data_IF_215204486630
#
_entry.id   IF_215204486630
#
_cell.length_a   1.000
_cell.length_b   1.000
_cell.length_c   1.000
_cell.angle_alpha   90.00
_cell.angle_beta   90.00
_cell.angle_gamma   90.00
#
_symmetry.space_group_name_H-M   'P 1'
#
loop_
_entity.id
_entity.type
_entity.pdbx_description
1 polymer ?
#
# COMPACT_ATOMS: atom_id res chain seq x y z
N UNK A 1 42.89 -10.47 -13.28
CA UNK A 1 41.54 -11.36 -13.25
C UNK A 1 41.34 -11.67 -12.00
N UNK A 2 40.64 -10.71 -11.09
CA UNK A 2 40.34 -10.88 -9.98
C UNK A 2 38.87 -11.69 -9.68
N UNK A 3 38.57 -13.09 -9.40
CA UNK A 3 37.54 -13.86 -8.94
C UNK A 3 37.08 -12.76 -7.61
N UNK A 4 35.77 -12.82 -8.22
CA UNK A 4 34.38 -12.39 -7.05
C UNK A 4 34.33 -13.77 -6.54
N UNK A 5 34.05 -13.39 -4.89
CA UNK A 5 34.02 -15.02 -3.99
C UNK A 5 32.64 -14.81 -4.14
N UNK A 6 31.97 -16.00 -4.23
CA UNK A 6 30.19 -16.46 -3.75
C UNK A 6 29.71 -16.31 -2.77
N UNK A 7 28.74 -15.50 -2.47
CA UNK A 7 27.59 -15.39 -1.47
C UNK A 7 27.56 -16.34 -0.11
N UNK A 8 28.09 -15.71 0.81
CA UNK A 8 27.97 -16.58 1.88
C UNK A 8 26.69 -17.00 2.15
N UNK A 9 26.48 -18.26 3.13
CA UNK A 9 25.04 -18.47 3.54
C UNK A 9 24.63 -17.47 4.50
N UNK A 10 23.33 -17.10 4.20
CA UNK A 10 22.41 -16.13 6.04
C UNK A 10 21.81 -17.38 6.64
N UNK A 11 22.41 -17.25 8.02
CA UNK A 11 22.54 -17.75 9.17
C UNK A 11 20.32 -17.69 9.34
N UNK A 12 19.82 -18.98 9.73
CA UNK A 12 18.12 -18.68 10.09
C UNK A 12 17.85 -17.92 11.45
N UNK A 13 17.79 -16.78 11.88
CA UNK A 13 17.16 -16.61 12.46
C UNK A 13 15.72 -16.59 13.00
N UNK A 14 14.81 -17.04 13.78
CA UNK A 14 13.85 -17.46 13.86
C UNK A 14 12.38 -16.15 13.36
N UNK A 15 11.62 -16.20 12.69
CA UNK A 15 10.65 -15.41 11.81
C UNK A 15 9.50 -16.00 12.15
N UNK A 16 8.45 -15.35 12.50
CA UNK A 16 6.85 -15.79 12.59
C UNK A 16 6.74 -16.36 10.99
N UNK A 17 6.33 -16.93 10.97
CA UNK A 17 5.61 -18.61 9.78
C UNK A 17 4.98 -17.50 8.99
N UNK A 18 4.95 -16.55 8.09
CA UNK A 18 3.98 -16.84 6.58
C UNK A 18 4.17 -17.55 6.13
N UNK A 19 2.77 -17.86 5.48
CA UNK A 19 2.23 -19.30 4.39
C UNK A 19 3.69 -19.75 4.10
N UNK A 20 4.05 -20.47 3.90
CA UNK A 20 5.23 -21.43 2.30
C UNK A 20 4.56 -21.67 1.24
N UNK A 21 4.16 -20.36 0.56
CA UNK A 21 4.22 -20.68 -1.11
C UNK A 21 5.73 -20.74 -1.51
N UNK A 22 6.18 -22.16 -1.94
CA UNK A 22 7.22 -22.00 -2.22
C UNK A 22 8.36 -21.33 -3.35
N UNK A 23 7.60 -20.02 -3.46
CA UNK A 23 8.32 -18.78 -4.25
C UNK A 23 9.32 -17.78 -3.60
N UNK A 24 10.43 -17.58 -3.53
CA UNK A 24 11.11 -16.75 -3.13
C UNK A 24 10.37 -15.21 -3.24
N UNK A 25 10.89 -14.60 -1.87
CA UNK A 25 10.61 -13.04 -1.87
C UNK A 25 11.24 -12.30 -3.17
N UNK A 26 10.72 -11.50 -3.55
CA UNK A 26 11.48 -10.75 -4.44
C UNK A 26 12.16 -9.52 -3.50
N UNK A 27 11.25 -8.75 -2.71
CA UNK A 27 11.61 -8.30 -1.37
C UNK A 27 11.93 -8.94 -0.80
N UNK A 28 13.22 -8.70 0.57
CA UNK A 28 13.41 -9.02 1.61
C UNK A 28 13.89 -8.29 2.39
N UNK A 29 13.25 -7.63 3.92
CA UNK A 29 13.59 -6.62 4.79
C UNK A 29 14.27 -7.35 6.43
N UNK A 30 14.93 -7.46 6.68
CA UNK A 30 15.62 -8.08 8.00
C UNK A 30 16.52 -7.22 8.72
N UNK A 31 15.50 -7.33 10.30
CA UNK A 31 16.53 -6.07 11.35
C UNK A 31 16.67 -4.50 10.70
N UNK A 32 15.97 -3.81 9.98
CA UNK A 32 16.23 -2.77 9.41
C UNK A 32 16.47 -1.52 10.63
N UNK A 33 17.38 -0.99 10.65
CA UNK A 33 17.89 0.14 11.41
C UNK A 33 18.19 0.90 10.70
N UNK A 34 17.72 2.65 11.06
CA UNK A 34 18.38 3.96 10.50
C UNK A 34 18.28 4.81 11.46
N UNK A 35 19.70 5.29 11.97
CA UNK A 35 19.23 6.66 12.83
C UNK A 35 20.46 7.55 11.94
N UNK A 36 19.56 8.80 12.33
CA UNK A 36 20.21 10.16 11.60
C UNK A 36 20.15 10.73 13.14
N UNK A 37 21.88 11.07 13.22
CA UNK A 37 22.19 11.72 14.51
C UNK A 37 21.71 10.93 16.38
N UNK A 38 20.99 11.44 16.76
CA UNK A 38 19.96 11.64 17.67
C UNK A 38 18.65 10.59 17.61
N UNK A 39 18.27 10.57 16.34
CA UNK A 39 16.55 10.42 15.60
C UNK A 39 16.86 8.62 15.14
N UNK A 40 16.01 7.98 15.68
CA UNK A 40 16.00 6.59 14.95
C UNK A 40 14.61 6.64 14.61
N UNK A 41 14.77 7.27 13.42
CA UNK A 41 13.70 7.01 12.08
C UNK A 41 12.94 5.81 11.48
N UNK A 42 14.21 4.17 11.70
CA UNK A 42 13.84 2.99 11.51
C UNK A 42 14.61 1.94 12.32
N UNK A 43 13.59 1.29 13.35
CA UNK A 43 13.78 0.67 14.63
C UNK A 43 13.81 -1.10 13.97
N UNK A 44 14.09 -2.01 13.49
CA UNK A 44 14.25 -3.23 13.58
C UNK A 44 12.90 -3.41 12.75
N UNK A 45 12.95 -2.85 11.50
CA UNK A 45 11.98 -3.56 10.53
C UNK A 45 12.01 -4.89 9.66
N UNK A 46 11.03 -6.24 9.82
CA UNK A 46 11.45 -6.98 8.88
C UNK A 46 10.03 -7.27 7.90
N UNK A 47 10.10 -7.26 6.95
CA UNK A 47 9.11 -7.80 5.77
C UNK A 47 9.68 -8.74 4.56
N UNK A 48 8.70 -9.58 3.85
CA UNK A 48 8.94 -9.90 2.44
C UNK A 48 7.75 -9.17 1.83
N UNK A 49 8.04 -9.51 0.65
CA UNK A 49 7.22 -9.20 -0.68
C UNK A 49 7.19 -10.09 -1.71
N UNK A 50 6.16 -10.87 -2.08
CA UNK A 50 6.03 -11.74 -3.11
C UNK A 50 6.65 -11.27 -4.70
N UNK A 51 6.80 -12.10 -5.63
CA UNK A 51 6.58 -11.39 -6.34
C UNK A 51 5.31 -11.37 -7.47
N UNK A 52 4.98 -10.35 -7.88
CA UNK A 52 3.78 -10.00 -8.52
C UNK A 52 2.58 -8.83 -7.64
N UNK A 53 3.06 -9.11 -5.86
CA UNK A 53 1.98 -8.40 -4.98
C UNK A 53 2.25 -6.59 -5.40
N UNK A 54 1.18 -6.28 -4.98
CA UNK A 54 0.76 -4.88 -4.28
C UNK A 54 1.04 -4.70 -3.30
N UNK A 55 1.64 -3.71 -2.51
CA UNK A 55 2.16 -3.68 -1.05
C UNK A 55 2.06 -2.38 -0.76
N UNK A 56 0.98 -1.95 0.16
CA UNK A 56 0.54 -0.74 0.72
C UNK A 56 1.56 -0.51 1.74
N UNK A 57 1.84 0.28 2.22
CA UNK A 57 2.93 1.15 3.36
C UNK A 57 2.11 2.32 3.63
N UNK A 58 1.95 2.32 4.70
CA UNK A 58 0.90 3.06 5.29
C UNK A 58 1.67 3.14 6.44
N UNK A 59 1.44 4.89 6.97
CA UNK A 59 1.50 5.32 8.51
C UNK A 59 1.60 7.13 8.58
N UNK A 60 1.54 7.32 9.58
CA UNK A 60 1.65 9.45 9.91
C UNK A 60 2.75 9.26 9.33
N UNK A 61 2.93 11.08 8.67
CA UNK A 61 4.02 11.76 8.64
C UNK A 61 5.13 11.72 9.66
N UNK A 62 6.25 11.52 9.06
CA UNK A 62 7.56 10.72 10.19
C UNK A 62 7.34 9.63 10.87
N UNK A 63 6.57 8.69 10.38
CA UNK A 63 6.68 7.29 10.76
C UNK A 63 8.01 6.05 10.28
N UNK A 64 8.94 6.98 9.23
CA UNK A 64 9.89 6.45 8.75
C UNK A 64 9.65 5.70 7.24
N UNK A 65 8.54 5.77 6.91
CA UNK A 65 8.46 5.03 5.53
C UNK A 65 9.04 5.80 4.55
N UNK A 66 9.14 6.95 4.40
CA UNK A 66 10.35 7.40 3.09
C UNK A 66 11.58 7.12 3.61
N UNK A 67 12.40 7.32 4.50
CA UNK A 67 13.53 6.51 5.12
C UNK A 67 13.51 4.78 4.57
N UNK A 68 12.69 4.28 4.69
CA UNK A 68 12.49 2.80 4.54
C UNK A 68 13.08 2.61 2.85
N UNK A 69 11.79 3.60 2.30
CA UNK A 69 11.84 3.11 0.94
C UNK A 69 12.84 3.50 0.04
N UNK A 70 14.03 4.84 0.70
CA UNK A 70 15.18 5.16 0.29
C UNK A 70 16.13 3.96 0.41
N UNK A 71 16.16 3.62 1.48
CA UNK A 71 17.20 2.62 1.90
C UNK A 71 17.09 1.54 0.75
N UNK A 72 15.63 1.29 0.21
CA UNK A 72 15.39 0.38 -1.00
C UNK A 72 15.73 0.36 -2.16
N UNK A 73 15.42 2.16 -2.35
CA UNK A 73 16.16 2.26 -3.55
C UNK A 73 17.58 2.76 -3.35
N UNK A 74 18.26 2.21 -2.82
CA UNK A 74 19.57 2.51 -2.67
C UNK A 74 20.80 3.96 -2.74
N UNK A 75 18.90 4.71 -2.14
CA UNK A 75 20.06 6.18 -1.81
C UNK A 75 20.28 6.59 -0.76
N UNK A 76 19.75 5.62 0.43
CA UNK A 76 20.43 6.02 1.62
C UNK A 76 20.87 4.81 2.60
N UNK A 77 21.70 4.62 3.00
CA UNK A 77 22.24 3.30 4.03
C UNK A 77 21.64 3.09 5.04
N UNK A 78 21.11 1.45 5.38
CA UNK A 78 20.82 1.44 6.55
C UNK A 78 21.74 1.50 7.66
N UNK A 79 21.09 1.89 9.33
CA UNK A 79 22.90 1.51 10.12
C UNK A 79 23.05 0.08 10.62
N UNK A 80 22.15 -0.65 10.45
CA UNK A 80 22.34 -2.01 10.41
C UNK A 80 20.83 -3.01 9.93
N UNK A 81 21.14 -4.11 9.74
CA UNK A 81 20.01 -4.59 8.80
C UNK A 81 20.59 -4.59 7.78
N UNK A 82 19.25 -5.95 7.07
CA UNK A 82 19.64 -5.78 5.54
C UNK A 82 18.66 -5.93 4.77
N UNK A 83 18.49 -5.12 3.25
CA UNK A 83 17.45 -5.23 2.23
C UNK A 83 18.39 -6.32 1.02
N UNK A 84 17.56 -7.26 0.64
CA UNK A 84 17.71 -7.69 -0.44
C UNK A 84 16.21 -7.35 -2.09
N UNK A 85 16.65 -6.91 -2.93
CA UNK A 85 15.61 -6.60 -3.94
C UNK A 85 16.38 -7.66 -4.98
N UNK A 86 15.27 -8.26 -5.67
CA UNK A 86 15.40 -9.31 -6.96
C UNK A 86 16.74 -10.34 -6.79
N UNK A 87 17.05 -11.05 -5.29
CA UNK A 87 18.33 -11.66 -4.85
C UNK A 87 19.41 -10.23 -4.60
N UNK A 88 19.34 -9.28 -4.97
CA UNK A 88 20.68 -8.79 -4.33
C UNK A 88 20.22 -7.58 -3.34
N UNK A 89 21.84 -7.62 -2.45
CA UNK A 89 21.75 -6.79 -1.21
C UNK A 89 22.05 -5.29 -1.81
N UNK A 90 21.15 -4.26 -1.11
CA UNK A 90 21.45 -2.87 -1.60
C UNK A 90 22.56 -2.38 -1.64
N UNK A 91 23.38 -2.66 -0.67
CA UNK A 91 24.63 -2.03 -0.21
C UNK A 91 25.43 -2.58 -1.07
N UNK A 92 25.85 -3.97 -0.79
CA UNK A 92 26.39 -4.66 -1.49
C UNK A 92 26.40 -4.50 -3.23
N UNK A 93 25.53 -4.65 -3.86
CA UNK A 93 24.95 -4.87 -5.26
C UNK A 93 24.15 -3.59 -5.55
N UNK A 94 24.18 -2.22 -5.42
CA UNK A 94 23.90 -1.15 -5.79
C UNK A 94 23.08 -0.59 -7.35
N UNK A 95 24.29 -1.38 -8.07
CA UNK A 95 23.75 -1.33 -9.38
C UNK A 95 22.60 -2.38 -10.61
N UNK A 96 23.10 -3.35 -9.90
CA UNK A 96 21.96 -4.40 -9.77
C UNK A 96 20.94 -4.29 -9.10
N UNK A 97 20.68 -3.98 -8.10
CA UNK A 97 19.36 -3.21 -7.60
C UNK A 97 18.62 -2.21 -8.14
N UNK A 98 19.43 -1.27 -8.87
CA UNK A 98 19.09 -0.07 -9.72
C UNK A 98 18.40 -0.43 -11.31
N UNK A 99 18.72 -1.75 -11.52
CA UNK A 99 18.35 -2.13 -12.93
C UNK A 99 17.05 -2.84 -12.59
N UNK A 100 16.58 -3.38 -11.27
CA UNK A 100 15.72 -3.56 -10.68
C UNK A 100 14.09 -3.16 -10.53
N UNK A 101 15.00 -2.34 -10.06
CA UNK A 101 13.61 -1.42 -9.62
C UNK A 101 13.65 0.23 -10.18
N UNK A 102 11.88 0.62 -10.13
CA UNK A 102 11.66 1.54 -10.50
C UNK A 102 11.69 2.56 -9.44
N UNK A 103 12.16 4.01 -9.15
CA UNK A 103 11.72 4.69 -8.17
C UNK A 103 11.01 6.22 -8.67
N UNK A 104 9.87 6.03 -7.85
CA UNK A 104 9.36 7.27 -7.97
C UNK A 104 9.43 8.28 -6.40
N UNK A 105 9.44 9.04 -6.35
CA UNK A 105 9.59 10.21 -5.02
C UNK A 105 8.45 10.92 -5.10
N UNK A 106 7.83 11.46 -3.79
CA UNK A 106 7.04 12.18 -3.41
C UNK A 106 7.30 13.79 -3.89
N UNK A 107 8.23 13.99 -3.99
CA UNK A 107 8.69 14.85 -5.01
C UNK A 107 9.56 15.09 -5.95
N UNK A 108 9.55 15.32 -7.24
CA UNK A 108 10.79 15.15 -8.77
C UNK A 108 10.56 16.65 -8.86
N UNK A 109 12.09 16.76 -9.31
CA UNK A 109 12.54 17.56 -9.73
C UNK A 109 11.70 18.42 -11.28
N UNK A 110 11.34 19.77 -11.29
CA UNK A 110 10.74 20.11 -12.59
C UNK A 110 12.17 20.81 -12.87
N UNK A 111 12.64 20.55 -14.44
CA UNK A 111 13.56 21.22 -15.36
C UNK A 111 12.79 22.61 -15.95
N UNK A 112 13.08 23.58 -15.85
CA UNK A 112 12.64 24.69 -16.15
C UNK A 112 13.36 24.39 -17.84
N UNK A 113 12.08 25.01 -19.05
CA UNK A 113 12.68 24.66 -20.63
C UNK A 113 12.97 23.25 -21.04
N UNK A 114 12.66 22.25 -20.08
CA UNK A 114 12.77 20.94 -20.92
C UNK A 114 11.24 20.69 -20.74
N UNK A 115 11.19 19.65 -22.23
CA UNK A 115 9.82 18.94 -22.87
C UNK A 115 9.60 17.94 -21.94
N UNK A 116 8.77 17.14 -21.64
CA UNK A 116 8.10 15.69 -21.31
C UNK A 116 9.10 14.61 -22.12
N UNK A 117 8.98 14.97 -23.81
CA UNK A 117 10.48 14.27 -24.63
C UNK A 117 11.55 14.41 -23.98
N UNK A 118 12.01 15.85 -24.25
CA UNK A 118 13.44 15.90 -23.67
C UNK A 118 14.15 15.15 -22.62
N UNK A 119 13.08 15.31 -21.29
CA UNK A 119 13.33 14.38 -20.11
C UNK A 119 13.26 13.18 -20.28
N UNK A 120 12.42 12.10 -20.61
CA UNK A 120 12.24 11.09 -20.64
C UNK A 120 13.23 10.75 -21.44
N UNK A 121 13.51 11.23 -23.00
CA UNK A 121 15.09 11.17 -23.36
C UNK A 121 16.22 11.12 -22.78
N UNK A 122 16.43 12.14 -21.49
CA UNK A 122 17.72 12.60 -20.87
C UNK A 122 17.50 11.29 -20.28
N UNK A 123 16.90 10.54 -19.79
CA UNK A 123 16.92 9.61 -18.34
C UNK A 123 16.90 8.18 -19.26
N UNK A 124 16.04 8.08 -20.67
CA UNK A 124 16.34 6.95 -21.71
C UNK A 124 18.48 6.84 -21.97
N UNK A 125 18.64 7.71 -21.86
CA UNK A 125 20.69 7.93 -22.53
C UNK A 125 20.72 7.48 -21.43
N UNK A 126 20.56 7.74 -19.79
CA UNK A 126 20.92 7.39 -18.51
C UNK A 126 21.17 5.90 -18.43
N UNK A 127 20.09 5.73 -18.88
CA UNK A 127 19.82 4.35 -18.69
C UNK A 127 20.76 3.03 -19.98
N UNK A 128 21.16 4.00 -20.70
CA UNK A 128 22.50 3.29 -21.85
C UNK A 128 21.37 3.04 -23.00
N UNK A 129 20.22 3.10 -23.03
CA UNK A 129 19.27 2.81 -24.56
C UNK A 129 19.73 3.67 -25.74
N UNK A 130 20.12 2.77 -26.72
CA UNK A 130 20.31 2.67 -28.02
C UNK A 130 19.18 4.06 -28.77
N UNK A 131 19.73 4.88 -29.83
CA UNK A 131 19.13 5.47 -30.29
C UNK A 131 17.35 5.44 -30.62
N UNK A 132 17.36 3.74 -30.99
CA UNK A 132 16.60 3.88 -31.74
C UNK A 132 15.45 2.66 -30.84
N UNK A 133 15.97 2.00 -29.64
CA UNK A 133 15.74 1.42 -28.65
C UNK A 133 14.81 2.27 -27.91
N UNK A 134 15.62 3.68 -27.01
CA UNK A 134 15.19 4.35 -26.77
C UNK A 134 13.71 5.04 -26.95
N UNK A 135 13.77 5.41 -28.59
CA UNK A 135 12.77 6.06 -29.34
C UNK A 135 11.65 5.56 -28.99
N UNK A 136 11.59 4.08 -29.23
CA UNK A 136 10.47 2.84 -29.22
C UNK A 136 10.10 3.11 -27.88
N UNK A 137 11.19 2.58 -26.70
CA UNK A 137 10.77 2.81 -25.33
C UNK A 137 10.19 3.90 -24.78
N UNK A 138 10.44 5.26 -24.59
CA UNK A 138 9.71 6.57 -24.59
C UNK A 138 8.64 6.69 -25.65
N UNK A 139 8.40 6.30 -26.38
CA UNK A 139 6.89 6.44 -26.97
C UNK A 139 5.82 5.01 -26.31
N UNK A 140 6.23 3.92 -26.31
CA UNK A 140 5.96 3.30 -25.31
C UNK A 140 4.99 3.46 -24.06
N UNK A 141 5.96 4.38 -23.19
CA UNK A 141 5.85 4.90 -21.63
C UNK A 141 4.84 6.15 -21.75
N UNK A 142 4.83 6.68 -22.59
CA UNK A 142 4.13 8.20 -23.33
C UNK A 142 2.56 7.70 -23.62
N UNK A 143 2.42 6.33 -24.52
CA UNK A 143 1.37 5.72 -24.67
C UNK A 143 0.87 5.38 -22.81
N UNK A 144 1.50 4.69 -22.55
CA UNK A 144 0.36 3.92 -20.96
C UNK A 144 0.43 5.14 -20.27
N UNK A 145 1.52 6.27 -20.21
CA UNK A 145 1.34 7.37 -18.96
C UNK A 145 -0.04 7.99 -20.14
N UNK A 146 -0.83 8.16 -20.92
CA UNK A 146 -1.39 9.32 -21.64
C UNK A 146 -0.61 10.78 -21.73
N UNK A 147 0.76 10.79 -21.86
CA UNK A 147 1.26 11.65 -22.42
C UNK A 147 2.20 12.14 -24.00
N UNK A 148 1.57 11.21 -24.35
CA UNK A 148 1.98 10.94 -25.96
C UNK A 148 1.11 12.39 -26.62
N UNK A 149 0.00 12.77 -26.20
CA UNK A 149 -0.53 13.92 -27.26
C UNK A 149 0.45 14.88 -26.45
N UNK A 150 0.65 15.30 -25.56
CA UNK A 150 1.48 16.58 -24.91
C UNK A 150 2.70 16.48 -24.62
N UNK A 151 3.63 15.58 -25.46
CA UNK A 151 4.89 15.32 -25.44
C UNK A 151 5.55 16.43 -25.76
N UNK A 152 5.43 17.58 -26.46
CA UNK A 152 6.21 18.83 -26.31
C UNK A 152 6.04 19.94 -25.36
N UNK A 153 4.94 19.59 -24.25
CA UNK A 153 4.94 20.59 -23.38
C UNK A 153 6.07 20.60 -22.15
N UNK A 154 6.20 22.05 -22.20
CA UNK A 154 7.10 22.25 -20.69
C UNK A 154 6.91 21.65 -19.76
N UNK A 155 7.97 21.11 -18.61
CA UNK A 155 7.80 20.67 -17.42
C UNK A 155 7.25 21.76 -16.22
N UNK A 156 7.85 22.50 -16.56
CA UNK A 156 7.17 23.63 -15.63
C UNK A 156 5.30 24.23 -16.01
N UNK A 157 5.02 23.74 -16.69
CA UNK A 157 3.54 23.88 -17.38
C UNK A 157 2.56 22.57 -17.00
N UNK A 158 3.17 21.71 -16.30
CA UNK A 158 2.47 20.25 -16.03
C UNK A 158 1.61 20.69 -14.75
N UNK A 159 0.23 20.39 -14.49
CA UNK A 159 -0.42 20.23 -13.47
C UNK A 159 0.40 19.07 -12.85
N UNK A 160 0.11 19.06 -11.29
CA UNK A 160 0.22 17.92 -10.71
C UNK A 160 0.52 16.32 -10.87
N UNK A 161 -0.60 16.23 -11.52
CA UNK A 161 -1.54 14.89 -12.46
C UNK A 161 -0.71 14.48 -13.00
N UNK A 162 -0.63 15.15 -14.10
CA UNK A 162 0.42 14.99 -15.29
C UNK A 162 2.24 15.00 -14.91
N UNK A 163 2.36 15.86 -14.03
CA UNK A 163 3.85 15.44 -13.24
C UNK A 163 4.04 13.91 -12.80
N UNK A 164 2.80 13.64 -11.82
CA UNK A 164 3.43 12.32 -11.68
C UNK A 164 3.26 10.75 -12.31
N UNK A 165 2.13 11.58 -13.81
CA UNK A 165 2.09 10.71 -15.00
C UNK A 165 3.62 10.55 -15.31
N UNK A 166 4.31 11.97 -15.36
CA UNK A 166 5.60 11.82 -16.04
C UNK A 166 6.90 11.37 -15.36
N UNK A 167 6.69 10.93 -13.82
CA UNK A 167 7.68 10.71 -12.99
C UNK A 167 7.21 9.06 -12.79
N UNK A 168 6.04 8.69 -13.27
CA UNK A 168 5.69 7.60 -13.09
C UNK A 168 6.70 7.28 -14.75
N UNK A 169 5.97 7.19 -15.83
CA UNK A 169 6.70 7.09 -17.24
C UNK A 169 8.66 6.83 -16.92
N UNK A 170 8.87 8.19 -16.25
CA UNK A 170 10.50 8.20 -15.89
C UNK A 170 10.66 6.83 -15.44
N UNK A 171 9.91 6.31 -14.60
CA UNK A 171 10.12 5.18 -13.57
C UNK A 171 9.91 3.90 -14.17
N UNK A 172 9.55 3.71 -15.19
CA UNK A 172 9.04 2.84 -16.44
C UNK A 172 10.01 2.44 -17.32
N UNK A 173 11.15 3.24 -17.40
CA UNK A 173 11.40 3.20 -18.98
C UNK A 173 12.60 2.42 -19.49
N UNK A 174 13.07 1.70 -17.83
CA UNK A 174 13.92 0.36 -18.16
C UNK A 174 13.56 -0.49 -17.63
N UNK A 175 12.30 -0.75 -17.77
CA UNK A 175 11.18 -2.04 -17.62
C UNK A 175 10.77 -2.72 -16.07
N UNK A 176 11.18 -1.68 -14.90
CA UNK A 176 11.94 -2.49 -13.58
C UNK A 176 10.80 -3.86 -13.28
N UNK A 177 11.22 -4.87 -12.70
CA UNK A 177 10.50 -5.82 -12.09
C UNK A 177 9.46 -5.28 -10.80
N UNK A 178 10.35 -4.32 -9.88
CA UNK A 178 9.79 -3.74 -8.66
C UNK A 178 9.99 -2.11 -9.16
N UNK A 179 8.67 -1.25 -8.25
CA UNK A 179 8.59 -0.50 -8.68
C UNK A 179 7.79 -0.09 -7.21
N UNK A 180 8.72 1.17 -6.18
CA UNK A 180 9.05 1.84 -5.35
C UNK A 180 7.94 3.45 -5.50
N UNK A 181 7.14 3.74 -4.88
CA UNK A 181 6.16 4.59 -5.00
C UNK A 181 6.08 5.39 -3.80
N UNK A 182 6.77 6.61 -3.75
CA UNK A 182 6.84 6.83 -2.17
C UNK A 182 5.47 8.42 -2.14
N UNK A 183 4.35 8.11 -1.89
CA UNK A 183 3.27 9.05 -1.98
C UNK A 183 2.78 9.63 -3.29
N UNK A 184 2.55 8.90 -4.18
CA UNK A 184 2.30 9.22 -5.46
C UNK A 184 1.06 9.34 -6.11
N UNK A 185 -0.15 9.19 -5.16
CA UNK A 185 -0.95 10.17 -5.55
C UNK A 185 -1.41 11.22 -4.24
N UNK A 186 -0.34 11.47 -4.18
CA UNK A 186 -0.62 12.63 -2.72
C UNK A 186 -1.16 14.46 -3.41
N UNK A 187 -1.78 14.83 -3.37
CA UNK A 187 -2.59 16.52 -3.51
C UNK A 187 -2.85 16.17 -5.13
N UNK A 188 -3.06 14.53 -5.38
CA UNK A 188 -4.01 14.60 -7.04
C UNK A 188 -5.06 14.93 -6.21
N UNK A 189 -5.99 15.69 -7.73
CA UNK A 189 -7.84 15.75 -7.52
C UNK A 189 -8.30 14.00 -7.68
N UNK A 190 -9.78 14.28 -7.48
CA UNK A 190 -10.08 12.87 -7.25
C UNK A 190 -10.16 12.12 -8.43
N UNK A 191 -10.46 13.11 -10.05
CA UNK A 191 -10.22 12.30 -11.26
C UNK A 191 -8.66 11.97 -11.67
N UNK A 192 -7.75 12.82 -11.33
CA UNK A 192 -6.05 11.95 -11.71
C UNK A 192 -5.83 11.28 -10.27
N UNK A 193 -5.93 10.70 -9.12
CA UNK A 193 -6.14 10.09 -8.78
C UNK A 193 -7.12 8.74 -8.97
N UNK A 194 -8.15 8.51 -9.50
CA UNK A 194 -8.66 6.95 -10.51
C UNK A 194 -8.01 7.14 -11.26
N UNK A 195 -7.61 7.93 -12.24
CA UNK A 195 -6.58 7.37 -13.39
C UNK A 195 -5.15 7.02 -13.13
N UNK A 196 -4.55 7.47 -11.76
CA UNK A 196 -3.56 7.28 -11.47
C UNK A 196 -3.65 5.46 -11.29
N UNK A 197 -4.54 5.17 -9.67
CA UNK A 197 -5.07 4.30 -9.51
C UNK A 197 -5.21 2.83 -11.01
N UNK A 198 -5.79 3.12 -12.01
CA UNK A 198 -5.67 2.16 -13.04
C UNK A 198 -4.16 2.24 -13.48
N UNK A 199 -3.36 2.68 -13.99
CA UNK A 199 -2.29 2.84 -14.37
C UNK A 199 -1.38 2.05 -13.45
N UNK A 200 -1.52 1.70 -11.82
CA UNK A 200 -1.29 0.94 -10.87
C UNK A 200 -1.79 -0.92 -11.18
N UNK A 201 -3.40 -0.42 -10.95
CA UNK A 201 -3.73 -1.47 -11.50
C UNK A 201 -3.25 -2.43 -13.11
N UNK A 202 -3.09 -1.67 -13.85
CA UNK A 202 -2.25 -2.17 -15.20
C UNK A 202 -1.03 -2.94 -15.06
N UNK A 203 -0.28 -1.96 -14.37
CA UNK A 203 0.92 -2.60 -13.99
C UNK A 203 1.33 -4.18 -13.73
N UNK A 204 -0.03 -3.98 -12.25
CA UNK A 204 0.40 -5.03 -11.47
C UNK A 204 -0.30 -6.38 -12.30
N UNK A 205 -1.38 -5.96 -13.01
CA UNK A 205 -2.05 -6.93 -14.04
C UNK A 205 -0.61 -7.48 -14.91
N UNK A 206 0.09 -6.61 -15.32
CA UNK A 206 1.95 -7.23 -15.77
C UNK A 206 2.76 -8.20 -15.07
N UNK A 207 2.18 -7.97 -13.88
CA UNK A 207 3.21 -9.29 -12.95
C UNK A 207 4.28 -7.92 -12.22
N UNK A 208 3.98 -6.84 -12.30
CA UNK A 208 4.93 -6.48 -11.72
C UNK A 208 4.80 -6.05 -10.11
N UNK A 209 6.14 -5.99 -9.10
CA UNK A 209 5.89 -5.78 -7.63
C UNK A 209 5.51 -4.49 -7.61
N UNK A 210 5.15 -4.07 -6.68
CA UNK A 210 4.75 -2.68 -6.45
C UNK A 210 4.50 -2.29 -5.20
N UNK A 211 5.33 -1.66 -4.53
CA UNK A 211 5.77 -1.20 -2.85
C UNK A 211 5.21 0.17 -3.29
N UNK A 212 4.02 0.70 -2.46
CA UNK A 212 3.33 2.12 -2.39
C UNK A 212 3.00 2.69 -1.20
N UNK A 213 3.90 4.02 -1.01
CA UNK A 213 3.12 4.52 0.37
C UNK A 213 2.01 5.44 -0.15
N UNK A 214 1.42 5.85 1.29
CA UNK A 214 0.73 6.53 1.89
C UNK A 214 -0.20 6.89 2.81
N UNK A 215 -0.36 8.29 3.33
CA UNK A 215 -0.72 8.14 5.03
C UNK A 215 -2.49 8.59 4.95
N UNK A 216 -3.10 8.08 3.97
CA UNK A 216 -4.61 7.42 3.54
C UNK A 216 -4.96 6.40 3.43
N UNK A 217 -5.74 5.53 4.41
CA UNK A 217 -5.78 4.14 3.88
C UNK A 217 -6.53 3.79 3.15
N UNK A 218 -7.59 4.57 2.75
CA UNK A 218 -8.92 4.55 1.79
C UNK A 218 -8.49 4.36 0.42
N UNK A 219 -6.86 4.87 0.20
CA UNK A 219 -6.77 5.02 -0.97
C UNK A 219 -5.59 4.21 -1.50
N UNK A 220 -5.18 2.97 -0.59
CA UNK A 220 -4.57 2.07 -0.74
C UNK A 220 -5.35 0.76 -1.10
N UNK A 221 -6.29 0.64 0.03
CA UNK A 221 -7.32 -0.62 0.61
C UNK A 221 -7.94 -1.27 -0.63
N UNK A 222 -8.24 -0.40 -1.81
CA UNK A 222 -8.78 -1.09 -3.21
C UNK A 222 -7.86 -1.85 -3.91
N UNK A 223 -6.57 -1.28 -3.74
CA UNK A 223 -5.39 -1.36 -4.69
C UNK A 223 -4.60 -2.76 -4.31
N UNK A 224 -4.36 -3.19 -2.96
CA UNK A 224 -3.09 -3.62 -2.32
C UNK A 224 -3.89 -5.01 -1.78
N UNK A 225 -3.02 -5.94 -2.41
CA UNK A 225 -2.81 -7.42 -1.63
C UNK A 225 -2.88 -7.07 -0.13
N UNK A 226 -1.87 -6.58 0.39
CA UNK A 226 -1.19 -6.27 1.62
C UNK A 226 -1.09 -5.27 1.97
N UNK A 227 -1.07 -4.85 3.36
CA UNK A 227 -0.53 -3.48 3.99
C UNK A 227 0.55 -3.97 4.89
N UNK A 228 1.55 -3.09 4.89
CA UNK A 228 2.25 -3.11 5.92
C UNK A 228 2.09 -1.42 6.22
N UNK A 229 1.18 -1.55 7.83
CA UNK A 229 1.69 -0.48 8.92
C UNK A 229 2.35 0.10 9.78
N UNK A 230 3.34 1.09 9.52
CA UNK A 230 4.65 1.90 10.38
C UNK A 230 4.18 2.53 10.95
N UNK A 231 4.59 2.30 12.18
CA UNK A 231 4.60 3.65 13.69
C UNK A 231 5.77 3.95 14.35
N UNK A 232 6.09 5.50 14.63
CA UNK A 232 7.31 5.27 15.18
C UNK A 232 8.68 4.38 14.42
N UNK A 233 8.65 4.18 13.68
CA UNK A 233 9.98 2.99 13.31
C UNK A 233 9.41 2.58 13.24
N UNK A 234 8.58 1.49 13.53
CA UNK A 234 8.10 -0.32 13.08
C UNK A 234 7.21 -0.48 12.70
N UNK A 235 6.82 -1.81 12.49
CA UNK A 235 6.21 -2.71 11.86
C UNK A 235 5.08 -3.04 12.69
N UNK A 236 4.30 -2.20 12.98
CA UNK A 236 2.56 -2.33 13.81
C UNK A 236 1.93 -3.49 13.27
N UNK A 237 1.65 -3.67 11.81
CA UNK A 237 0.70 -4.83 11.50
C UNK A 237 1.27 -5.46 9.95
N UNK A 238 1.14 -6.29 9.27
CA UNK A 238 1.15 -6.82 8.56
C UNK A 238 0.50 -7.56 8.07
N UNK A 239 -0.65 -7.71 6.94
CA UNK A 239 -1.82 -8.60 6.35
C UNK A 239 -2.72 -7.91 5.30
N UNK A 240 -3.63 -8.27 4.84
CA UNK A 240 -4.87 -7.93 3.78
C UNK A 240 -5.80 -7.23 4.68
N UNK A 241 -6.09 -6.29 3.28
CA UNK A 241 -7.26 -5.26 4.09
C UNK A 241 -8.11 -6.29 4.80
N UNK A 242 -8.53 -7.43 4.90
CA UNK A 242 -9.61 -8.37 5.05
C UNK A 242 -9.23 -8.65 6.48
N UNK A 243 -8.18 -9.38 6.72
CA UNK A 243 -7.02 -9.51 7.98
C UNK A 243 -7.35 -8.25 8.96
N UNK A 244 -7.10 -6.60 8.64
CA UNK A 244 -7.27 -5.20 9.32
C UNK A 244 -8.69 -5.63 9.84
N UNK A 245 -9.69 -5.82 8.64
CA UNK A 245 -10.98 -5.63 9.45
C UNK A 245 -11.40 -6.32 10.25
N UNK A 246 -11.04 -7.39 10.76
CA UNK A 246 -11.06 -8.62 11.47
C UNK A 246 -10.22 -8.47 12.47
N UNK A 247 -8.99 -7.72 13.03
CA UNK A 247 -8.18 -7.76 14.00
C UNK A 247 -9.04 -6.49 15.10
N UNK A 248 -9.60 -6.97 15.75
CA UNK A 248 -10.50 -5.91 16.77
C UNK A 248 -11.17 -6.57 17.54
N UNK A 249 -11.94 -7.81 17.16
CA UNK A 249 -12.77 -8.53 18.38
C UNK A 249 -13.82 -9.68 17.62
N UNK A 250 -13.85 -10.74 18.00
CA UNK A 250 -15.25 -11.44 18.14
C UNK A 250 -16.57 -11.08 17.80
N UNK A 251 -16.81 -9.83 17.93
CA UNK A 251 -17.89 -8.87 17.78
C UNK A 251 -18.23 -8.34 16.08
N UNK A 252 -19.29 -8.40 15.73
CA UNK A 252 -19.31 -8.06 14.02
C UNK A 252 -20.63 -6.84 14.80
N UNK A 253 -20.40 -5.50 14.26
CA UNK A 253 -21.11 -4.62 14.13
C UNK A 253 -22.12 -5.12 12.85
N UNK A 254 -23.61 -4.64 13.47
CA UNK A 254 -24.30 -4.83 12.13
C UNK A 254 -25.44 -3.38 12.28
N UNK A 255 -25.32 -2.31 11.00
CA UNK A 255 -26.66 -1.42 11.05
C UNK A 255 -28.46 -2.06 10.94
N UNK A 256 -28.45 -1.94 12.05
CA UNK A 256 -30.31 -1.95 11.66
C UNK A 256 -31.01 -1.42 11.14
N UNK A 257 -31.65 -0.88 10.76
CA UNK A 257 -32.82 0.10 10.25
C UNK A 257 -34.02 -0.72 10.57
N UNK A 258 -35.16 0.48 10.94
CA UNK A 258 -36.25 -0.11 11.85
C UNK A 258 -37.51 0.73 10.79
N UNK A 259 -38.84 0.25 10.21
CA UNK A 259 -39.86 1.26 10.36
C UNK A 259 -40.26 1.80 11.43
N UNK A 260 -40.00 3.48 11.69
CA UNK A 260 -40.48 3.94 12.89
C UNK A 260 -39.25 4.32 13.77
N UNK A 261 -39.90 4.36 15.04
CA UNK A 261 -38.82 4.81 15.99
C UNK A 261 -38.08 3.09 16.41
N UNK A 262 -37.00 3.51 17.32
CA UNK A 262 -36.06 2.56 17.54
C UNK A 262 -36.52 1.49 18.24
N UNK A 263 -37.36 1.84 19.41
CA UNK A 263 -37.65 1.36 20.93
C UNK A 263 -37.74 0.43 20.39
N UNK A 264 -39.07 -0.80 19.59
CA UNK A 264 -38.55 -1.96 19.55
C UNK A 264 -37.44 -2.45 19.67
N UNK A 265 -36.54 -2.27 18.81
CA UNK A 265 -35.08 -2.93 18.86
C UNK A 265 -34.49 -2.83 19.59
N UNK A 266 -34.31 -1.97 20.27
CA UNK A 266 -33.61 -1.66 21.56
C UNK A 266 -34.03 -2.10 22.51
N UNK A 267 -35.21 -2.45 22.97
CA UNK A 267 -36.12 -3.54 24.18
C UNK A 267 -35.68 -4.77 23.68
N UNK A 268 -35.82 -4.77 21.87
CA UNK A 268 -35.35 -6.43 21.55
C UNK A 268 -33.95 -6.95 21.91
N UNK A 269 -32.55 -6.10 21.68
CA UNK A 269 -31.30 -5.96 22.46
C UNK A 269 -30.95 -6.18 23.54
N UNK A 270 -31.99 -5.25 24.48
CA UNK A 270 -31.79 -5.59 25.87
C UNK A 270 -32.41 -7.19 26.50
N UNK A 271 -32.96 -7.66 25.71
CA UNK A 271 -33.88 -9.05 26.14
C UNK A 271 -32.99 -9.99 25.38
N UNK A 272 -31.84 -9.53 24.28
CA UNK A 272 -31.54 -10.64 23.83
C UNK A 272 -29.68 -11.35 24.36
N UNK A 273 -29.25 -11.96 25.00
CA UNK A 273 -27.80 -12.11 25.34
C UNK A 273 -27.21 -12.70 24.70
N UNK A 274 -25.97 -11.88 23.94
CA UNK A 274 -24.87 -11.81 22.93
C UNK A 274 -25.23 -10.94 22.22
N UNK A 275 -26.09 -10.19 21.87
CA UNK A 275 -26.18 -9.14 21.29
C UNK A 275 -26.24 -7.66 21.93
N UNK A 276 -25.58 -6.63 21.78
CA UNK A 276 -25.00 -5.46 22.40
C UNK A 276 -25.03 -4.29 21.95
N UNK A 277 -26.54 -3.46 22.44
CA UNK A 277 -25.57 -1.98 21.68
C UNK A 277 -25.13 -1.60 21.88
N UNK A 278 -24.80 -0.77 20.24
CA UNK A 278 -23.33 0.27 20.99
C UNK A 278 -23.69 1.69 20.42
N UNK A 279 -24.58 2.05 19.53
CA UNK A 279 -24.93 3.35 19.21
C UNK A 279 -26.67 3.05 19.12
N UNK A 280 -27.64 4.28 19.71
CA UNK A 280 -29.18 3.97 18.98
C UNK A 280 -28.93 5.49 17.75
N UNK A 281 -29.62 5.42 16.59
CA UNK A 281 -29.60 6.46 15.41
C UNK A 281 -31.44 6.30 15.46
N UNK A 282 -31.16 7.55 14.77
CA UNK A 282 -33.17 7.98 14.36
C UNK A 282 -34.04 6.98 14.12
N UNK A 283 -33.74 6.46 13.06
CA UNK A 283 -34.11 5.37 12.59
C UNK A 283 -34.17 3.65 12.35
N UNK A 284 -33.07 3.36 13.77
CA UNK A 284 -32.29 2.17 13.88
C UNK A 284 -31.27 1.95 15.12
N UNK A 285 -30.46 1.05 15.09
CA UNK A 285 -29.25 0.72 15.88
C UNK A 285 -27.93 0.34 15.48
N UNK A 286 -26.74 0.83 16.04
CA UNK A 286 -25.68 -0.12 15.30
C UNK A 286 -25.89 -0.70 17.26
N UNK A 287 -25.24 -2.22 16.25
CA UNK A 287 -25.65 -3.66 17.01
C UNK A 287 -24.18 -4.53 17.21
N UNK A 288 -23.78 -5.40 18.24
CA UNK A 288 -22.46 -5.97 18.02
C UNK A 288 -22.91 -7.39 18.24
N UNK A 289 -22.45 -8.29 17.72
CA UNK A 289 -22.93 -9.84 17.90
C UNK A 289 -21.61 -10.37 18.27
N UNK A 290 -21.73 -11.44 18.82
CA UNK A 290 -20.63 -12.08 19.34
C UNK A 290 -20.37 -12.99 18.34
N UNK A 291 -21.14 -13.31 17.59
CA UNK A 291 -20.63 -14.42 16.14
C UNK A 291 -20.82 -13.98 15.22
N UNK A 292 -19.75 -14.48 14.15
CA UNK A 292 -19.43 -13.75 13.00
C UNK A 292 -20.07 -14.94 11.82
N UNK A 293 -20.36 -16.03 12.45
CA UNK A 293 -20.76 -17.05 11.03
C UNK A 293 -21.89 -16.56 10.21
N UNK A 294 -21.93 -16.25 8.97
CA UNK A 294 -23.25 -16.32 8.31
C UNK A 294 -24.58 -16.82 9.23
N UNK A 295 -24.45 -18.27 9.41
CA UNK A 295 -25.67 -18.32 9.28
C UNK A 295 -26.00 -18.22 10.83
N UNK A 296 -25.29 -18.06 11.73
CA UNK A 296 -26.27 -17.10 13.24
C UNK A 296 -26.48 -16.02 12.81
N UNK A 297 -25.99 -14.99 12.17
CA UNK A 297 -26.18 -13.65 11.61
C UNK A 297 -27.71 -13.74 11.31
N UNK A 298 -27.81 -14.94 10.16
CA UNK A 298 -29.32 -14.79 9.68
C UNK A 298 -29.92 -15.58 10.32
N UNK A 299 -29.69 -16.46 11.44
CA UNK A 299 -30.83 -16.81 12.46
C UNK A 299 -31.51 -15.60 13.86
N UNK A 300 -30.00 -14.55 14.11
CA UNK A 300 -30.45 -13.74 14.53
C UNK A 300 -31.76 -12.98 13.74
N UNK A 301 -31.33 -12.36 12.43
CA UNK A 301 -32.09 -11.75 12.05
C UNK A 301 -33.69 -12.32 11.68
N UNK A 302 -33.31 -13.58 11.72
CA UNK A 302 -35.04 -14.09 11.43
C UNK A 302 -35.78 -14.24 12.55
N UNK A 303 -34.82 -14.18 13.68
CA UNK A 303 -35.82 -14.13 15.24
C UNK A 303 -35.85 -12.35 15.59
N UNK A 304 -35.32 -11.67 14.98
CA UNK A 304 -35.76 -10.07 15.26
C UNK A 304 -36.96 -9.80 14.78
N UNK A 305 -37.24 -10.71 13.41
CA UNK A 305 -38.54 -10.26 12.79
C UNK A 305 -39.61 -11.03 12.70
N UNK A 306 -39.34 -11.98 13.32
CA UNK A 306 -40.49 -12.85 14.20
C UNK A 306 -41.08 -12.53 15.92
N UNK A 307 -39.65 -11.85 16.13
CA UNK A 307 -40.35 -10.90 17.77
C UNK A 307 -40.79 -9.51 17.03
N UNK A 308 -41.29 -9.19 16.10
CA UNK A 308 -41.56 -8.05 15.80
C UNK A 308 -40.81 -6.91 16.04
N UNK A 309 -39.76 -6.75 15.48
CA UNK A 309 -38.87 -5.58 15.49
C UNK A 309 -38.80 -5.64 13.53
N UNK A 310 -40.15 -4.68 13.42
CA UNK A 310 -39.98 -3.72 11.74
C UNK A 310 -38.76 -3.53 11.05
N UNK A 311 -38.09 -4.71 10.83
CA UNK A 311 -36.55 -4.06 10.30
C UNK A 311 -36.88 -3.93 8.79
N UNK A 312 -36.16 -2.66 8.63
CA UNK A 312 -36.08 -2.09 7.05
C UNK A 312 -34.86 -2.90 6.44
N UNK A 313 -33.82 -2.63 7.03
CA UNK A 313 -32.04 -2.78 5.98
C UNK A 313 -31.51 -3.87 7.78
N UNK A 314 -30.53 -4.70 7.35
CA UNK A 314 -29.81 -5.43 8.32
C UNK A 314 -28.41 -5.22 7.45
N UNK A 315 -27.61 -5.05 7.48
CA UNK A 315 -26.37 -4.95 7.04
C UNK A 315 -25.30 -4.77 7.78
N UNK A 316 -24.19 -5.81 7.30
CA UNK A 316 -23.21 -5.75 8.42
C UNK A 316 -22.38 -4.47 8.12
N UNK A 317 -22.16 -3.66 8.69
CA UNK A 317 -21.06 -2.56 9.11
C UNK A 317 -20.18 -3.06 8.64
N UNK A 318 -19.20 -2.79 7.63
CA UNK A 318 -17.88 -3.06 7.26
C UNK A 318 -17.12 -1.69 7.89
N UNK A 319 -16.31 -2.36 8.98
CA UNK A 319 -15.49 -1.74 9.66
C UNK A 319 -14.32 -0.73 8.99
N UNK A 320 -14.64 0.31 9.12
CA UNK A 320 -13.49 1.51 7.83
C UNK A 320 -12.08 1.35 8.24
N UNK A 321 -11.24 1.39 7.56
CA UNK A 321 -10.06 0.72 7.67
C UNK A 321 -9.07 1.11 8.55
N UNK A 322 -9.60 2.76 8.75
CA UNK A 322 -9.14 3.90 9.20
C UNK A 322 -9.20 3.62 10.72
N UNK A 323 -10.66 3.09 11.47
CA UNK A 323 -11.07 3.09 12.81
C UNK A 323 -10.16 1.88 12.68
N UNK A 324 -9.96 0.51 12.15
CA UNK A 324 -9.48 -0.55 12.67
C UNK A 324 -7.64 -0.48 12.94
N UNK A 325 -7.29 0.67 12.16
CA UNK A 325 -5.84 1.07 12.20
C UNK A 325 -5.71 1.91 13.62
N UNK A 326 -6.70 2.68 13.42
CA UNK A 326 -6.71 3.87 15.07
C UNK A 326 -6.25 2.89 16.32
N UNK A 327 -7.21 1.69 16.25
CA UNK A 327 -7.20 0.48 17.35
C UNK A 327 -5.80 0.34 17.63
N UNK A 328 -5.42 -0.58 16.23
CA UNK A 328 -4.07 -1.27 16.34
C UNK A 328 -2.52 -0.03 17.11
N UNK A 329 -2.83 1.53 16.75
CA UNK A 329 -1.90 2.25 17.27
C UNK A 329 -2.42 2.50 18.97
N UNK A 330 -3.63 2.17 19.17
CA UNK A 330 -3.80 2.11 20.71
C UNK A 330 -3.19 1.23 21.14
N UNK A 331 -2.95 -0.04 20.90
CA UNK A 331 -2.88 -1.29 21.37
C UNK A 331 -1.21 -1.81 21.61
N UNK A 332 -0.33 -0.82 20.93
CA UNK A 332 1.04 -0.71 20.80
C UNK A 332 1.58 -0.09 21.53
#
# INVERSE_FOLDING_TARGET
MTTIPPPLPVEEAAITRSVTTGVPPIISVRDLHRTFEKVQAVRGVSFDILPGQVVGFIGANGSGKTTTMRMMATLDLPTSGSISIGGYDVVGYPREVRQKIGWMPDAFGVYPHMTIFEYLDFYGRSFGFKKADRARRIAEVMEFTDLAPIADRMMDKLSKGMGQRLCLGRTLLHDPDVLILDEPAAGLDPKARVEFKQLIRLLAGEGKTIFISSHILSELGEMCDTMLFIDAGRIVHHGSSESLQHHGGTQILIDVQVSGEPGRLVQWVALNPGVKLIEERKRGARIAFESSEPEALAAQLRKMVLDGVPVTDFHRESRKLEDAFVDILRNV
#
